data_IF_282324145799
#
_entry.id   IF_282324145799
#
_cell.length_a   1.000
_cell.length_b   1.000
_cell.length_c   1.000
_cell.angle_alpha   90.00
_cell.angle_beta   90.00
_cell.angle_gamma   90.00
#
_symmetry.space_group_name_H-M   'P 1'
#
loop_
_entity.id
_entity.type
_entity.pdbx_description
1 polymer ?
#
# COMPACT_ATOMS: atom_id res chain seq x y z
N UNK A 1 -1.37 -0.18 -20.75
CA UNK A 1 -0.28 1.28 -21.39
C UNK A 1 0.39 1.65 -19.27
N UNK A 2 0.04 1.04 -18.27
CA UNK A 2 0.41 1.44 -17.14
C UNK A 2 1.60 0.81 -16.11
N UNK A 3 2.05 -0.15 -17.05
CA UNK A 3 3.02 -1.09 -16.37
C UNK A 3 4.77 -0.33 -15.95
N UNK A 4 5.06 0.00 -17.10
CA UNK A 4 5.88 1.20 -17.79
C UNK A 4 6.97 1.84 -16.38
N UNK A 5 5.90 2.55 -15.43
CA UNK A 5 6.04 3.78 -14.72
C UNK A 5 6.36 3.13 -13.34
N UNK A 6 5.55 1.71 -12.88
CA UNK A 6 5.43 1.01 -12.19
C UNK A 6 6.53 0.31 -11.87
N UNK A 7 7.29 -0.59 -13.04
CA UNK A 7 7.83 -1.23 -13.31
C UNK A 7 9.05 0.01 -12.87
N UNK A 8 9.39 0.75 -13.08
CA UNK A 8 10.43 1.83 -13.28
C UNK A 8 10.49 2.25 -11.39
N UNK A 9 9.49 2.46 -11.03
CA UNK A 9 9.82 3.65 -10.04
C UNK A 9 9.36 2.05 -8.92
N UNK A 10 9.01 0.78 -9.03
CA UNK A 10 9.65 -0.58 -8.18
C UNK A 10 11.08 -1.06 -8.29
N UNK A 11 11.76 -0.51 -9.79
CA UNK A 11 13.25 -0.66 -9.78
C UNK A 11 14.16 0.14 -8.76
N UNK A 12 13.98 1.41 -8.38
CA UNK A 12 14.09 2.69 -7.86
C UNK A 12 14.10 2.34 -6.89
N UNK A 13 13.34 1.85 -6.29
CA UNK A 13 12.79 1.31 -4.37
C UNK A 13 13.87 0.21 -4.15
N UNK A 14 14.16 -0.92 -5.29
CA UNK A 14 14.20 -1.99 -5.00
C UNK A 14 15.75 -2.35 -4.44
N UNK A 15 16.79 -1.39 -4.60
CA UNK A 15 18.47 -1.21 -3.62
C UNK A 15 17.90 -0.99 -2.28
N UNK A 16 16.90 -0.20 -2.22
CA UNK A 16 16.47 0.55 -0.45
C UNK A 16 15.68 -1.15 0.13
N UNK A 17 15.02 -1.65 -0.50
CA UNK A 17 14.29 -2.46 0.18
C UNK A 17 15.02 -4.20 0.12
N UNK A 18 16.13 -4.01 -0.22
CA UNK A 18 16.26 -5.75 -0.37
C UNK A 18 17.47 -5.77 0.66
N UNK A 19 17.75 -7.05 1.63
CA UNK A 19 18.66 -7.22 2.48
C UNK A 19 19.81 -7.31 2.05
N UNK A 20 21.02 -7.10 2.47
CA UNK A 20 22.34 -6.96 1.59
C UNK A 20 23.60 -6.02 2.70
N UNK A 21 25.07 -5.73 2.32
CA UNK A 21 25.37 -5.47 2.65
C UNK A 21 25.49 -3.64 1.74
N UNK A 22 24.56 -3.87 0.82
CA UNK A 22 24.04 -2.49 -0.06
C UNK A 22 22.41 -1.98 0.57
N UNK A 23 21.88 -2.56 1.33
CA UNK A 23 20.37 -2.47 1.56
C UNK A 23 20.75 -1.27 2.68
N UNK A 24 19.39 0.13 1.94
CA UNK A 24 19.72 0.94 2.46
C UNK A 24 19.53 0.96 4.37
N UNK A 25 19.60 1.99 4.72
CA UNK A 25 19.70 2.13 6.21
C UNK A 25 18.46 1.38 6.84
N UNK A 26 18.62 0.44 7.24
CA UNK A 26 17.43 -0.70 8.56
C UNK A 26 15.99 0.21 8.20
N UNK A 27 16.21 1.33 9.13
CA UNK A 27 14.73 2.19 9.69
C UNK A 27 14.48 3.02 8.32
N UNK A 28 15.43 3.17 7.88
CA UNK A 28 14.69 4.00 6.09
C UNK A 28 13.84 3.11 5.27
N UNK A 29 14.70 1.47 5.07
CA UNK A 29 14.15 1.16 4.52
C UNK A 29 12.76 0.44 5.14
N UNK A 30 12.43 0.45 6.30
CA UNK A 30 10.79 0.38 6.40
C UNK A 30 9.67 1.40 6.11
N UNK A 31 10.55 2.82 6.29
CA UNK A 31 9.34 3.74 5.27
C UNK A 31 9.35 3.45 4.15
N UNK A 32 10.03 2.97 3.11
CA UNK A 32 9.70 2.79 1.73
C UNK A 32 8.88 1.70 1.47
N UNK A 33 9.22 0.44 2.34
CA UNK A 33 8.29 -0.82 2.32
C UNK A 33 6.89 -0.86 1.12
N UNK A 34 6.09 0.16 2.51
CA UNK A 34 5.02 0.45 1.49
C UNK A 34 4.82 0.57 0.16
N UNK A 35 5.11 1.79 -0.43
CA UNK A 35 5.64 2.48 -1.75
C UNK A 35 6.55 1.80 -2.47
N UNK A 36 6.99 0.22 -2.32
CA UNK A 36 7.96 -0.58 -2.92
C UNK A 36 6.84 -1.44 -3.44
N UNK A 37 6.08 -2.59 -2.61
CA UNK A 37 5.28 -3.44 -2.85
C UNK A 37 4.09 -2.67 -3.28
N UNK A 38 3.60 -1.39 -3.08
CA UNK A 38 2.30 -0.87 -4.23
C UNK A 38 3.27 -1.28 -5.56
N UNK A 39 4.34 -0.28 -5.70
CA UNK A 39 4.78 -0.21 -7.27
C UNK A 39 5.06 -1.64 -7.58
N UNK A 40 5.49 -2.87 -6.69
CA UNK A 40 6.49 -3.84 -7.50
C UNK A 40 4.96 -4.74 -7.80
N UNK A 41 3.80 -4.64 -7.22
CA UNK A 41 2.53 -5.44 -7.28
C UNK A 41 2.08 -4.88 -8.56
N UNK A 42 1.60 -3.12 -8.84
CA UNK A 42 2.22 -2.96 -10.28
C UNK A 42 2.56 -3.61 -11.31
N UNK A 43 3.27 -4.00 -11.36
CA UNK A 43 4.48 -3.84 -12.31
C UNK A 43 4.60 -5.59 -12.68
N UNK A 44 3.68 -6.61 -11.28
CA UNK A 44 3.89 -7.71 -11.44
C UNK A 44 4.93 -8.51 -10.80
N UNK A 45 5.88 -8.01 -9.63
CA UNK A 45 6.67 -8.17 -9.45
C UNK A 45 5.85 -8.75 -7.72
N UNK A 46 5.06 -9.76 -7.69
CA UNK A 46 4.60 -10.13 -6.51
C UNK A 46 5.09 -11.44 -5.51
N UNK A 47 5.89 -11.90 -6.24
CA UNK A 47 7.04 -12.11 -5.55
C UNK A 47 8.63 -11.51 -4.33
N UNK A 48 8.48 -10.44 -5.17
CA UNK A 48 9.59 -9.49 -4.61
C UNK A 48 8.63 -8.65 -3.23
N UNK A 49 7.43 -8.47 -3.84
CA UNK A 49 6.35 -7.57 -2.74
C UNK A 49 6.32 -8.46 -1.55
N UNK A 50 5.25 -9.71 -1.96
CA UNK A 50 5.66 -10.83 -0.86
C UNK A 50 6.83 -10.67 0.09
N UNK A 51 8.06 -11.24 -0.43
CA UNK A 51 9.30 -11.08 0.69
C UNK A 51 9.38 -9.68 1.47
N UNK A 52 9.37 -8.44 0.66
CA UNK A 52 9.26 -7.36 1.49
C UNK A 52 8.19 -6.79 2.31
N UNK A 53 7.08 -7.53 2.37
CA UNK A 53 5.75 -7.53 3.00
C UNK A 53 6.57 -8.40 4.35
N UNK A 54 6.53 -9.38 4.28
CA UNK A 54 7.16 -10.30 5.81
C UNK A 54 7.95 -9.82 6.02
N UNK A 55 9.17 -9.29 5.78
CA UNK A 55 10.00 -8.65 6.41
C UNK A 55 9.25 -7.02 7.66
N UNK A 56 8.72 -6.82 6.52
CA UNK A 56 7.73 -5.40 7.14
C UNK A 56 6.87 -6.19 8.06
N UNK A 57 6.26 -6.90 8.30
CA UNK A 57 5.44 -7.17 9.32
C UNK A 57 6.50 -7.60 10.38
N UNK A 58 7.17 -8.51 10.60
CA UNK A 58 8.50 -8.68 11.38
C UNK A 58 8.56 -6.93 12.53
N UNK A 59 8.79 -6.15 11.26
CA UNK A 59 9.16 -4.60 12.20
C UNK A 59 7.86 -4.02 12.22
N UNK A 60 6.52 -4.41 11.96
CA UNK A 60 5.63 -3.94 12.74
C UNK A 60 4.86 -4.52 13.49
N UNK A 61 5.42 -5.70 14.38
CA UNK A 61 5.21 -6.36 15.17
C UNK A 61 6.38 -5.78 16.71
N UNK A 62 7.32 -5.13 16.20
CA UNK A 62 7.90 -4.41 17.55
C UNK A 62 7.24 -3.30 18.12
N UNK A 63 6.27 -2.75 17.24
CA UNK A 63 5.00 -1.51 17.69
C UNK A 63 5.48 -0.56 18.09
N UNK A 64 7.22 -0.02 17.60
CA UNK A 64 7.71 1.49 17.62
C UNK A 64 7.33 2.34 16.70
N UNK A 65 6.46 1.76 15.60
CA UNK A 65 5.79 2.76 14.77
C UNK A 65 4.23 2.50 14.19
N UNK A 66 3.53 3.63 15.02
CA UNK A 66 1.84 3.50 15.16
C UNK A 66 1.08 3.09 13.45
N UNK A 67 1.87 3.92 12.63
CA UNK A 67 1.26 3.62 11.63
C UNK A 67 1.54 2.34 10.70
N UNK A 68 2.44 1.62 11.48
CA UNK A 68 3.17 0.12 10.48
C UNK A 68 1.89 -0.34 10.55
N UNK A 69 1.25 -1.22 11.51
CA UNK A 69 -0.20 -1.94 11.00
C UNK A 69 -1.17 -1.54 10.30
N UNK A 70 -1.40 -0.30 10.16
CA UNK A 70 -2.40 -0.22 8.87
C UNK A 70 -1.43 0.07 7.54
N UNK A 71 -0.67 0.30 7.22
CA UNK A 71 0.64 0.35 6.25
C UNK A 71 0.68 -1.23 5.78
N UNK A 72 1.01 -2.28 6.86
CA UNK A 72 1.25 -3.91 6.70
C UNK A 72 0.11 -4.71 6.20
N UNK A 73 -1.47 -3.93 6.86
CA UNK A 73 -2.66 -4.25 6.22
C UNK A 73 -2.99 -3.75 4.73
N UNK A 74 -2.69 -2.70 4.41
CA UNK A 74 -2.49 -2.68 2.85
C UNK A 74 -1.95 -3.08 1.79
N UNK A 75 -1.06 -3.31 2.53
CA UNK A 75 0.71 -4.19 1.78
C UNK A 75 -0.07 -5.69 1.52
N UNK A 76 -1.08 -6.32 2.73
CA UNK A 76 -2.00 -7.62 2.29
C UNK A 76 -2.89 -7.58 1.57
N UNK A 77 -3.47 -6.29 1.47
CA UNK A 77 -4.55 -5.77 0.60
C UNK A 77 -4.71 -6.32 -1.05
N UNK A 78 -2.67 -5.50 -1.45
CA UNK A 78 -2.64 -5.42 -2.23
C UNK A 78 -2.04 -6.61 -2.90
N UNK A 79 -1.11 -7.53 -1.74
CA UNK A 79 -1.06 -9.06 -2.29
C UNK A 79 -2.27 -9.83 -2.64
N UNK A 80 -3.25 -9.66 -1.99
CA UNK A 80 -4.41 -10.62 -1.92
C UNK A 80 -4.89 -10.30 -3.21
N UNK A 81 -4.82 -9.21 -3.56
CA UNK A 81 -6.18 -8.59 -5.54
C UNK A 81 -4.80 -9.21 -6.49
N UNK A 82 -3.40 -9.37 -6.15
CA UNK A 82 -2.30 -9.79 -7.19
C UNK A 82 -2.45 -11.37 -7.60
N UNK A 83 -2.80 -11.78 -6.69
CA UNK A 83 -2.75 -13.54 -6.57
C UNK A 83 -4.22 -13.63 -7.29
N UNK A 84 -3.83 -14.58 -8.68
CA UNK A 84 -5.24 -14.50 -9.71
C UNK A 84 -7.09 -14.74 -8.97
N UNK A 85 -6.01 -15.86 -7.80
CA UNK A 85 -7.16 -16.55 -7.00
C UNK A 85 -7.28 -16.05 -6.00
N UNK A 86 -6.69 -15.25 -5.30
CA UNK A 86 -7.20 -14.35 -3.81
C UNK A 86 -8.59 -14.33 -3.84
N UNK A 87 -9.12 -15.01 -2.96
CA UNK A 87 -10.79 -14.32 -2.91
C UNK A 87 -11.23 -12.91 -2.44
N UNK A 88 -11.90 -12.50 -2.92
CA UNK A 88 -12.32 -11.24 -2.93
C UNK A 88 -12.85 -10.35 -1.16
N UNK A 89 -12.73 -11.78 -0.84
CA UNK A 89 -13.01 -11.51 0.73
C UNK A 89 -11.80 -11.02 1.41
N UNK A 90 -10.58 -11.81 1.18
CA UNK A 90 -9.09 -11.26 1.96
C UNK A 90 -8.86 -9.91 1.59
N UNK A 91 -8.91 -9.72 0.13
CA UNK A 91 -8.58 -8.51 -0.02
C UNK A 91 -9.41 -6.92 0.05
N UNK A 92 -10.55 -7.47 0.69
CA UNK A 92 -11.62 -6.82 1.01
C UNK A 92 -11.50 -6.39 2.70
N UNK A 93 -11.26 -7.89 3.44
CA UNK A 93 -11.19 -7.42 4.93
C UNK A 93 -9.95 -6.61 4.96
N UNK A 94 -8.49 -7.04 4.17
CA UNK A 94 -7.65 -6.34 4.77
C UNK A 94 -7.22 -4.80 4.76
N UNK A 95 -7.81 -4.38 3.37
CA UNK A 95 -8.47 -3.17 2.94
C UNK A 95 -9.09 -2.60 4.24
N UNK A 96 -10.47 -3.29 4.47
CA UNK A 96 -11.14 -2.62 5.60
C UNK A 96 -10.09 -2.37 6.67
N UNK A 97 -8.92 -3.44 7.14
CA UNK A 97 -8.61 -3.49 8.56
C UNK A 97 -7.49 -2.49 8.13
N UNK A 98 -7.00 -2.07 6.87
CA UNK A 98 -5.96 -1.12 7.14
C UNK A 98 -6.58 0.48 7.43
N UNK A 99 -7.67 0.95 6.73
CA UNK A 99 -8.40 1.73 6.76
C UNK A 99 -8.71 2.19 8.61
N UNK A 100 -9.29 1.18 8.97
CA UNK A 100 -9.80 0.78 10.69
C UNK A 100 -8.67 1.27 11.52
N UNK A 101 -7.23 0.95 11.08
CA UNK A 101 -5.97 1.15 11.58
C UNK A 101 -5.56 2.72 11.17
N UNK A 102 -5.64 3.18 10.37
CA UNK A 102 -5.57 4.76 10.20
C UNK A 102 -6.08 5.53 11.06
N UNK A 103 -6.86 5.15 11.39
CA UNK A 103 -8.26 6.07 12.35
C UNK A 103 -7.30 6.28 13.84
N UNK A 104 -6.37 5.70 14.06
CA UNK A 104 -5.87 5.79 15.16
C UNK A 104 -4.38 6.17 15.29
N UNK A 105 -3.91 6.21 13.79
CA UNK A 105 -2.66 6.46 13.26
C UNK A 105 -1.82 8.03 13.52
N UNK A 106 -2.78 8.98 13.15
CA UNK A 106 -2.59 10.40 13.13
C UNK A 106 -1.85 10.97 11.91
N UNK A 107 -2.15 9.94 10.80
CA UNK A 107 -1.35 9.69 9.44
C UNK A 107 -2.43 10.27 8.35
N UNK A 108 -3.23 10.97 8.38
CA UNK A 108 -4.18 11.05 6.95
C UNK A 108 -3.61 11.32 5.71
N UNK A 109 -2.54 11.46 5.60
CA UNK A 109 -1.78 11.01 4.02
C UNK A 109 -1.92 10.13 3.66
N UNK A 110 -1.10 9.04 4.37
CA UNK A 110 -1.05 7.56 4.01
C UNK A 110 -2.72 6.84 4.58
N UNK A 111 -3.45 7.42 5.04
CA UNK A 111 -5.10 6.98 5.21
C UNK A 111 -5.45 7.54 3.62
N UNK A 112 -5.39 8.58 3.17
CA UNK A 112 -6.00 8.62 1.86
C UNK A 112 -5.21 7.97 0.97
N UNK A 113 -4.15 7.73 0.69
CA UNK A 113 -3.56 6.61 -0.12
C UNK A 113 -4.04 5.16 0.10
N UNK A 114 -4.14 4.82 1.09
CA UNK A 114 -5.02 3.29 1.37
C UNK A 114 -6.84 3.21 0.86
N UNK A 115 -6.83 4.67 1.06
CA UNK A 115 -8.84 4.87 0.56
C UNK A 115 -8.72 5.08 -0.65
N UNK A 116 -7.61 5.58 -1.68
CA UNK A 116 -7.51 5.40 -3.15
C UNK A 116 -7.44 3.77 -3.49
N UNK A 117 -6.67 3.53 -3.05
CA UNK A 117 -6.23 2.12 -3.16
C UNK A 117 -7.78 1.17 -3.07
N UNK A 118 -8.01 0.72 -2.54
CA UNK A 118 -9.53 0.74 -2.07
C UNK A 118 -10.93 0.77 -2.55
N UNK A 119 -10.75 2.10 -2.59
CA UNK A 119 -11.98 2.99 -3.92
C UNK A 119 -11.70 2.42 -4.99
N UNK A 120 -10.48 2.08 -5.36
CA UNK A 120 -10.13 1.79 -6.62
C UNK A 120 -10.29 0.22 -7.38
N UNK A 121 -9.45 -0.65 -6.32
CA UNK A 121 -9.98 -1.96 -6.17
C UNK A 121 -11.48 -2.35 -6.46
N UNK A 122 -12.32 -1.68 -5.94
CA UNK A 122 -13.97 -1.64 -5.81
C UNK A 122 -14.36 -1.14 -6.77
N UNK A 123 -13.88 -0.22 -7.68
CA UNK A 123 -14.56 -0.53 -9.00
C UNK A 123 -13.74 -1.37 -10.27
N UNK A 124 -12.54 -1.74 -9.77
CA UNK A 124 -11.98 -2.92 -10.37
C UNK A 124 -13.29 -4.39 -10.24
N UNK A 125 -13.93 -4.20 -8.96
CA UNK A 125 -14.74 -5.12 -8.49
C UNK A 125 -16.08 -4.94 -9.10
N UNK A 126 -16.56 -4.38 -9.92
CA UNK A 126 -17.54 -3.48 -10.22
C UNK A 126 -18.64 -3.20 -8.88
N UNK A 127 -18.12 -2.72 -7.98
CA UNK A 127 -18.67 -1.78 -6.78
C UNK A 127 -18.84 -0.28 -6.82
N UNK A 128 -19.29 0.86 -8.19
CA UNK A 128 -19.24 1.33 -7.97
C UNK A 128 -19.79 2.32 -6.57
N UNK A 129 -20.49 1.94 -6.18
CA UNK A 129 -21.40 2.65 -4.74
C UNK A 129 -20.84 2.49 -3.72
N UNK A 130 -19.86 1.79 -3.13
CA UNK A 130 -19.18 1.46 -1.99
C UNK A 130 -17.65 2.07 -2.64
N UNK A 131 -17.36 2.13 -3.78
CA UNK A 131 -15.86 3.02 -4.14
C UNK A 131 -16.36 5.00 -4.09
N UNK A 132 -17.17 5.11 -3.77
CA UNK A 132 -17.89 6.59 -4.04
C UNK A 132 -17.20 7.38 -2.77
N UNK A 133 -17.70 6.62 -1.59
CA UNK A 133 -16.96 7.26 0.06
C UNK A 133 -15.50 7.03 -0.18
N UNK A 134 -14.80 6.26 -0.20
CA UNK A 134 -13.19 6.00 0.00
C UNK A 134 -12.85 7.13 -1.23
N UNK A 135 -13.19 6.94 -2.30
CA UNK A 135 -12.51 7.70 -3.49
C UNK A 135 -12.56 9.53 -3.10
N UNK A 136 -13.91 9.76 -2.77
CA UNK A 136 -14.20 11.17 -2.00
C UNK A 136 -13.54 11.33 -1.12
N UNK A 137 -13.30 10.38 0.33
CA UNK A 137 -11.91 10.95 1.30
C UNK A 137 -11.27 10.99 0.87
N UNK A 138 -10.31 10.31 0.07
CA UNK A 138 -9.12 10.38 -0.57
C UNK A 138 -8.78 11.67 -1.14
N UNK A 139 -9.57 11.87 -2.25
CA UNK A 139 -9.50 13.50 -2.89
C UNK A 139 -9.52 14.78 -2.09
N UNK A 140 -10.74 14.90 -1.30
CA UNK A 140 -10.13 15.99 -0.06
C UNK A 140 -9.56 16.05 0.85
N UNK A 141 -8.31 14.64 0.67
CA UNK A 141 -7.37 15.18 1.95
C UNK A 141 -6.56 15.30 1.33
N UNK A 142 -6.36 14.76 -0.49
CA UNK A 142 -4.97 15.24 -1.60
C UNK A 142 -4.82 16.71 -1.78
N UNK A 143 -6.37 16.98 -1.77
CA UNK A 143 -6.68 18.80 -1.93
C UNK A 143 -6.28 19.61 -0.88
N UNK A 144 -6.66 19.08 0.05
CA UNK A 144 -5.98 19.92 1.40
C UNK A 144 -4.73 20.04 1.68
N UNK A 145 -3.80 18.79 1.24
CA UNK A 145 -2.78 18.65 1.26
C UNK A 145 -1.95 19.62 0.05
N UNK A 146 -2.20 19.80 -0.67
CA UNK A 146 -2.01 20.42 -1.86
C UNK A 146 -1.30 19.75 -3.13
N UNK A 147 -1.72 18.29 -3.30
CA UNK A 147 -1.03 17.31 -3.60
C UNK A 147 -1.84 17.21 -4.80
N UNK A 148 -1.74 18.04 -6.03
CA UNK A 148 -2.14 18.19 -7.56
C UNK A 148 -2.16 17.02 -8.06
N UNK A 149 -1.09 16.04 -8.13
CA UNK A 149 -0.90 14.86 -8.81
C UNK A 149 -1.58 13.69 -7.98
N UNK A 150 -2.13 13.63 -7.13
CA UNK A 150 -2.61 12.89 -6.27
C UNK A 150 -4.63 13.05 -6.27
N UNK A 151 -4.67 14.36 -6.89
CA UNK A 151 -6.09 14.70 -6.74
C UNK A 151 -7.05 14.66 -7.94
#
# INVERSE_FOLDING_TARGET
>A
RGRGPAAQAAARLAPLVRAGPRGGHFALRMLVVPCFVEAAVAAGRTAEARAAAGEYAVWAAYGVDGAAPALLARCRALLARSEGGGEDGEAAHWFGEAVRRHDGCGNDFERARTLLAYGTWLRLRRRPGAARGPLRDALVTFERAAADGWA
#
